data_IF_777919165504
#
_entry.id   IF_777919165504
#
_cell.length_a   1.000
_cell.length_b   1.000
_cell.length_c   1.000
_cell.angle_alpha   90.00
_cell.angle_beta   90.00
_cell.angle_gamma   90.00
#
_symmetry.space_group_name_H-M   'P 1'
#
loop_
_entity.id
_entity.type
_entity.pdbx_description
1 polymer ?
#
# COMPACT_ATOMS: atom_id res chain seq x y z
N UNK A 1 4.48 12.60 16.38
CA UNK A 1 4.56 11.71 15.47
C UNK A 1 3.84 12.00 14.55
N UNK A 2 4.61 11.72 13.38
CA UNK A 2 4.54 12.29 12.00
C UNK A 2 3.52 12.14 11.33
N UNK A 3 2.68 12.92 10.68
CA UNK A 3 1.44 12.82 9.92
C UNK A 3 1.36 11.54 9.00
N UNK A 4 2.54 10.86 8.62
CA UNK A 4 2.29 10.02 7.68
C UNK A 4 2.27 8.77 8.41
N UNK A 5 2.18 8.37 9.82
CA UNK A 5 2.05 7.60 10.94
C UNK A 5 0.54 7.41 11.06
N UNK A 6 -0.16 8.28 11.66
CA UNK A 6 -1.62 8.43 11.60
C UNK A 6 -2.42 7.80 10.45
N UNK A 7 -1.83 8.03 9.65
CA UNK A 7 -2.36 7.74 7.96
C UNK A 7 -2.78 5.88 7.77
N UNK A 8 -1.36 5.01 7.76
CA UNK A 8 -1.08 3.67 7.81
C UNK A 8 -1.60 2.93 9.12
N UNK A 9 -1.86 3.83 10.41
CA UNK A 9 -2.55 3.28 11.37
C UNK A 9 -4.12 3.04 11.01
N UNK A 10 -4.90 3.83 10.37
CA UNK A 10 -5.98 3.65 9.99
C UNK A 10 -6.81 2.63 9.03
N UNK A 11 -5.46 2.48 8.19
CA UNK A 11 -5.66 1.26 7.01
C UNK A 11 -5.51 -0.56 8.00
N UNK A 12 -4.05 -0.17 8.50
CA UNK A 12 -4.25 -1.83 9.13
C UNK A 12 -4.84 -1.89 10.55
N UNK A 13 -5.73 -0.85 11.02
CA UNK A 13 -6.58 -1.15 12.33
C UNK A 13 -8.07 -1.73 11.47
N UNK A 14 -8.37 -1.31 10.69
CA UNK A 14 -9.53 -2.24 9.98
C UNK A 14 -9.02 -3.31 9.32
N UNK A 15 -7.62 -3.46 8.63
CA UNK A 15 -7.06 -4.86 8.46
C UNK A 15 -7.39 -6.00 9.35
N UNK A 16 -6.57 -5.53 10.94
CA UNK A 16 -6.84 -6.05 11.75
C UNK A 16 -7.96 -6.82 12.46
N UNK A 17 -8.99 -5.87 12.33
CA UNK A 17 -10.32 -6.02 13.05
C UNK A 17 -11.21 -6.83 12.25
N UNK A 18 -10.70 -7.15 10.76
CA UNK A 18 -11.70 -8.34 9.92
C UNK A 18 -10.98 -9.56 9.91
N UNK A 19 -11.36 -10.29 9.90
CA UNK A 19 -10.70 -12.31 10.13
C UNK A 19 -10.67 -12.36 8.74
N UNK A 20 -9.53 -13.02 8.04
CA UNK A 20 -9.70 -13.02 6.49
C UNK A 20 -10.87 -13.85 6.14
N UNK A 21 -11.10 -14.80 6.87
CA UNK A 21 -12.58 -16.10 6.47
C UNK A 21 -13.28 -15.60 6.33
N UNK A 22 -13.51 -14.07 6.27
CA UNK A 22 -14.72 -13.11 5.74
C UNK A 22 -14.74 -12.59 4.87
N UNK A 23 -13.22 -11.90 4.62
CA UNK A 23 -13.10 -11.72 3.17
C UNK A 23 -13.63 -12.66 2.35
N UNK A 24 -13.18 -13.55 2.38
CA UNK A 24 -13.26 -15.08 1.26
C UNK A 24 -14.30 -15.65 1.40
N UNK A 25 -15.37 -15.59 2.43
CA UNK A 25 -16.87 -15.42 2.30
C UNK A 25 -17.99 -14.61 1.43
N UNK A 26 -17.17 -13.52 1.38
CA UNK A 26 -17.67 -12.51 0.63
C UNK A 26 -16.59 -11.96 -0.58
N UNK A 27 -16.14 -12.62 -1.45
CA UNK A 27 -15.76 -11.74 -2.03
C UNK A 27 -16.02 -12.14 -3.71
N UNK A 28 -17.11 -12.92 -3.73
CA UNK A 28 -18.57 -13.09 -4.86
C UNK A 28 -18.68 -11.82 -5.40
N UNK A 29 -18.97 -11.08 -4.34
CA UNK A 29 -19.88 -9.80 -4.59
C UNK A 29 -18.96 -8.22 -4.00
N UNK A 30 -18.72 -7.58 -5.14
CA UNK A 30 -17.39 -6.98 -5.17
C UNK A 30 -18.51 -5.61 -4.07
N UNK A 31 -19.59 -5.53 -4.19
CA UNK A 31 -20.09 -4.46 -3.04
C UNK A 31 -20.35 -4.63 -1.81
N UNK A 32 -20.09 -6.05 -1.64
CA UNK A 32 -20.20 -6.62 -0.11
C UNK A 32 -18.66 -6.91 0.60
N UNK A 33 -17.75 -6.44 -0.18
CA UNK A 33 -16.63 -6.23 0.19
C UNK A 33 -16.18 -5.15 0.06
N UNK A 34 -16.63 -3.45 -0.29
CA UNK A 34 -17.22 -2.59 -0.44
C UNK A 34 -17.49 -1.80 0.77
N UNK A 35 -18.85 -2.63 0.94
CA UNK A 35 -19.11 -2.12 2.59
C UNK A 35 -18.75 -3.04 3.75
N UNK A 36 -18.10 -4.16 3.70
CA UNK A 36 -17.25 -4.68 4.87
C UNK A 36 -16.07 -3.61 5.06
N UNK A 37 -15.26 -3.50 4.43
CA UNK A 37 -13.90 -2.29 4.14
C UNK A 37 -14.20 -0.61 4.59
N UNK A 38 -15.28 0.01 4.01
CA UNK A 38 -15.92 1.12 3.92
C UNK A 38 -16.57 1.04 5.38
N UNK A 39 -17.50 0.28 5.54
CA UNK A 39 -18.25 0.02 6.66
C UNK A 39 -17.08 0.01 8.26
N UNK A 40 -16.08 -0.98 8.29
CA UNK A 40 -15.24 -1.39 9.18
C UNK A 40 -14.33 0.44 9.27
N UNK A 41 -14.33 1.11 8.13
CA UNK A 41 -13.45 2.63 8.28
C UNK A 41 -14.13 3.25 8.85
N UNK A 42 -15.74 3.45 8.97
CA UNK A 42 -16.66 4.32 9.36
C UNK A 42 -17.11 5.46 8.42
N UNK A 43 -17.18 5.18 7.20
CA UNK A 43 -17.74 5.82 6.22
C UNK A 43 -18.78 5.53 5.64
N UNK A 44 -19.61 4.52 6.89
CA UNK A 44 -21.42 4.27 5.86
C UNK A 44 -22.18 4.12 7.49
N UNK A 45 -22.02 5.68 7.76
CA UNK A 45 -22.59 6.33 8.66
C UNK A 45 -23.81 7.33 8.63
N UNK A 46 -25.17 7.22 8.67
CA UNK A 46 -26.03 8.23 8.21
C UNK A 46 -25.40 9.94 8.97
N UNK A 47 -25.71 10.79 8.63
CA UNK A 47 -26.98 10.66 7.24
C UNK A 47 -26.16 10.31 5.95
N UNK A 48 -27.08 9.25 4.76
CA UNK A 48 -25.97 8.97 3.92
C UNK A 48 -26.28 10.49 3.07
N UNK A 49 -24.93 10.93 1.52
CA UNK A 49 -24.75 11.74 0.74
C UNK A 49 -25.96 11.12 -0.54
N UNK A 50 -25.85 9.47 -0.91
CA UNK A 50 -27.01 8.92 -1.70
C UNK A 50 -27.34 7.43 -1.54
N UNK A 51 -27.54 7.18 -2.63
CA UNK A 51 -28.62 5.66 -2.73
C UNK A 51 -26.94 4.82 -2.90
N UNK A 52 -26.18 4.68 -3.21
CA UNK A 52 -25.04 3.75 -3.37
C UNK A 52 -24.62 3.79 -2.00
N UNK A 53 -24.34 4.83 -1.27
CA UNK A 53 -23.81 4.84 0.01
C UNK A 53 -25.00 4.27 1.25
N UNK A 54 -26.07 4.82 0.84
CA UNK A 54 -27.17 3.81 1.89
C UNK A 54 -27.28 2.62 1.68
N UNK A 55 -27.17 2.39 0.43
CA UNK A 55 -27.25 0.83 -0.08
C UNK A 55 -25.78 -0.13 0.58
N UNK A 56 -25.02 0.41 0.89
CA UNK A 56 -23.47 -0.05 0.93
C UNK A 56 -23.65 -0.30 2.96
N UNK A 57 -24.31 0.96 3.63
CA UNK A 57 -24.44 0.86 4.85
C UNK A 57 -25.28 0.26 5.46
N UNK A 58 -26.24 -0.36 4.41
CA UNK A 58 -27.18 -1.40 4.54
C UNK A 58 -26.36 -2.64 4.91
N UNK A 59 -25.85 -2.95 3.37
CA UNK A 59 -25.30 -4.18 3.52
C UNK A 59 -24.06 -4.23 4.63
N UNK A 60 -23.76 -3.49 4.83
CA UNK A 60 -22.77 -3.00 6.37
C UNK A 60 -23.09 -3.74 7.21
N UNK A 61 -24.43 -2.91 7.86
CA UNK A 61 -24.93 -2.98 9.15
C UNK A 61 -25.37 -4.85 9.27
N UNK A 62 -26.01 -5.60 8.15
CA UNK A 62 -26.33 -7.01 7.98
C UNK A 62 -24.62 -7.92 8.11
N UNK A 63 -23.93 -7.45 7.94
CA UNK A 63 -22.18 -7.97 7.85
C UNK A 63 -22.32 -7.52 9.16
N UNK A 64 -21.92 -6.56 9.47
CA UNK A 64 -21.50 -6.09 10.84
C UNK A 64 -22.06 -7.60 12.36
N UNK A 65 -23.77 -7.68 12.15
CA UNK A 65 -24.17 -8.41 13.01
C UNK A 65 -24.11 -9.71 13.10
N UNK A 66 -23.67 -10.16 11.19
CA UNK A 66 -23.57 -11.50 10.99
C UNK A 66 -22.27 -12.27 11.58
N UNK A 67 -21.29 -11.13 11.64
CA UNK A 67 -19.84 -11.54 11.94
C UNK A 67 -19.93 -10.62 13.35
N UNK A 68 -20.61 -10.17 13.93
CA UNK A 68 -20.24 -9.60 15.31
C UNK A 68 -19.49 -8.47 15.19
N UNK A 69 -19.37 -7.79 14.50
CA UNK A 69 -18.25 -6.57 14.23
C UNK A 69 -17.84 -5.70 15.15
N UNK A 70 -17.45 -5.74 15.68
CA UNK A 70 -16.80 -4.31 16.84
C UNK A 70 -16.47 -2.72 16.29
N UNK A 71 -17.25 -2.01 16.46
CA UNK A 71 -16.80 -1.11 15.94
C UNK A 71 -15.22 -0.36 16.59
N UNK A 72 -14.22 0.37 15.42
CA UNK A 72 -13.01 0.87 15.85
C UNK A 72 -13.37 2.26 16.00
N UNK A 73 -13.42 2.20 17.85
CA UNK A 73 -13.70 3.81 17.86
C UNK A 73 -12.30 4.67 17.78
N UNK A 74 -12.84 5.80 17.09
CA UNK A 74 -12.16 6.88 17.16
C UNK A 74 -11.30 7.22 16.04
N UNK A 75 -11.37 5.83 14.91
CA UNK A 75 -11.18 5.91 13.50
C UNK A 75 -11.82 6.64 12.38
N UNK A 76 -10.91 7.28 12.00
CA UNK A 76 -11.47 8.56 11.02
C UNK A 76 -10.39 8.52 9.86
N UNK A 77 -10.71 8.49 8.72
CA UNK A 77 -9.97 8.40 7.75
C UNK A 77 -9.84 9.71 6.82
N UNK A 78 -8.23 9.98 6.63
CA UNK A 78 -8.35 11.60 6.19
C UNK A 78 -8.26 11.63 4.79
N UNK A 79 -8.82 12.76 4.86
CA UNK A 79 -8.88 12.55 3.37
C UNK A 79 -7.34 13.88 2.87
N UNK A 80 -6.86 14.92 3.80
CA UNK A 80 -5.91 15.74 3.35
C UNK A 80 -4.88 15.78 3.39
N UNK A 81 -4.47 16.56 2.44
CA UNK A 81 -2.90 16.43 1.64
C UNK A 81 -2.90 15.02 0.81
N UNK A 82 -3.73 14.50 0.37
CA UNK A 82 -4.24 13.12 -0.64
C UNK A 82 -4.22 13.49 -1.91
N UNK A 83 -3.76 12.94 -3.10
CA UNK A 83 -4.45 13.31 -4.35
C UNK A 83 -5.66 12.38 -4.35
N UNK A 84 -6.88 12.71 -4.93
CA UNK A 84 -7.89 12.16 -5.42
C UNK A 84 -7.81 10.51 -5.33
N UNK A 85 -6.93 10.31 -6.61
CA UNK A 85 -6.46 8.79 -6.81
C UNK A 85 -6.12 7.66 -5.38
N UNK A 86 -5.29 8.56 -4.51
CA UNK A 86 -5.06 8.44 -2.90
C UNK A 86 -6.26 7.83 -1.79
N UNK A 87 -7.13 8.75 -2.45
CA UNK A 87 -8.48 8.82 -1.50
C UNK A 87 -8.81 7.32 -0.80
N UNK A 88 -9.05 7.50 0.67
CA UNK A 88 -9.40 6.12 1.30
C UNK A 88 -10.96 5.51 0.54
N UNK A 89 -11.69 6.08 0.13
CA UNK A 89 -12.74 5.44 -0.92
C UNK A 89 -11.80 4.76 -2.30
N UNK A 90 -11.13 5.72 -2.81
CA UNK A 90 -10.90 4.54 -3.96
C UNK A 90 -9.92 3.31 -3.68
N UNK A 91 -8.68 3.62 -2.98
CA UNK A 91 -8.26 2.48 -2.07
C UNK A 91 -9.27 1.16 -1.46
N UNK A 92 -9.92 1.83 -0.72
CA UNK A 92 -10.81 0.54 -0.32
C UNK A 92 -11.54 0.05 -1.32
N UNK A 93 -12.32 0.45 -2.73
CA UNK A 93 -12.44 0.22 -3.81
C UNK A 93 -11.71 -0.97 -4.81
N UNK A 94 -10.35 -0.14 -4.87
CA UNK A 94 -9.35 -1.42 -5.67
C UNK A 94 -9.52 -2.06 -4.97
N UNK A 95 -9.34 -2.34 -3.39
CA UNK A 95 -8.75 -3.80 -3.08
C UNK A 95 -9.83 -4.47 -2.82
N UNK A 96 -11.21 -4.02 -2.86
CA UNK A 96 -12.73 -4.43 -3.09
C UNK A 96 -12.86 -5.57 -4.30
N UNK A 97 -12.20 -4.61 -5.35
CA UNK A 97 -11.99 -5.25 -6.55
C UNK A 97 -10.99 -6.56 -6.90
N UNK A 98 -9.77 -6.15 -6.17
CA UNK A 98 -8.32 -7.12 -6.27
C UNK A 98 -9.29 -8.36 -5.71
N UNK A 99 -9.61 -8.30 -4.68
CA UNK A 99 -9.64 -9.68 -3.90
C UNK A 99 -11.11 -10.21 -4.75
N UNK A 100 -12.08 -9.48 -4.65
CA UNK A 100 -13.10 -10.20 -5.72
C UNK A 100 -13.17 -10.83 -7.42
N UNK A 101 -11.91 -10.12 -7.95
CA UNK A 101 -11.10 -10.73 -9.52
C UNK A 101 -10.07 -11.47 -9.35
N UNK A 102 -9.44 -11.94 -8.05
CA UNK A 102 -8.06 -12.64 -7.62
C UNK A 102 -8.35 -13.69 -6.39
N UNK A 103 -8.98 -14.48 -6.75
CA UNK A 103 -8.62 -16.04 -6.11
C UNK A 103 -7.46 -16.54 -5.81
N UNK A 104 -6.76 -16.55 -4.54
CA UNK A 104 -5.49 -17.02 -4.12
C UNK A 104 -4.57 -16.49 -4.24
N UNK A 105 -4.83 -14.81 -4.27
CA UNK A 105 -3.92 -13.76 -3.73
C UNK A 105 -2.63 -13.92 -3.55
N UNK A 106 -2.81 -14.54 -2.16
CA UNK A 106 -1.53 -15.01 -1.41
C UNK A 106 -0.72 -15.96 -1.62
N UNK A 107 -1.15 -16.88 -3.03
CA UNK A 107 -0.32 -18.14 -3.24
C UNK A 107 0.28 -17.40 -4.39
N UNK A 108 -0.72 -16.44 -5.24
CA UNK A 108 0.06 -15.80 -5.94
C UNK A 108 1.83 -15.16 -5.91
N UNK A 109 1.60 -14.34 -4.93
CA UNK A 109 2.52 -13.84 -4.08
C UNK A 109 3.88 -15.09 -3.85
N UNK A 110 3.84 -16.18 -3.32
CA UNK A 110 4.29 -16.45 -3.15
C UNK A 110 5.23 -17.94 -3.58
N UNK A 111 4.50 -18.27 -5.01
CA UNK A 111 4.54 -19.53 -5.73
C UNK A 111 5.74 -18.46 -6.77
N UNK A 112 6.98 -19.21 -7.26
CA UNK A 112 8.21 -18.77 -7.72
C UNK A 112 8.04 -18.44 -9.41
N UNK A 113 6.88 -19.04 -10.14
CA UNK A 113 6.48 -18.00 -11.24
C UNK A 113 5.82 -17.59 -11.39
N UNK A 114 6.57 -16.57 -12.05
CA UNK A 114 5.98 -15.16 -12.70
C UNK A 114 5.96 -13.63 -11.47
N UNK A 115 6.90 -13.52 -10.82
CA UNK A 115 7.18 -12.87 -9.46
C UNK A 115 7.23 -11.11 -10.02
N UNK A 116 7.30 -11.13 -11.24
CA UNK A 116 7.01 -9.93 -11.75
C UNK A 116 6.01 -9.10 -12.86
N UNK A 117 5.18 -10.42 -13.11
CA UNK A 117 3.70 -10.34 -13.63
C UNK A 117 2.62 -9.78 -12.82
N UNK A 118 2.61 -8.00 -13.18
CA UNK A 118 1.79 -7.12 -12.68
C UNK A 118 0.80 -7.24 -13.94
N UNK A 119 0.53 -8.24 -14.51
CA UNK A 119 -0.98 -8.12 -15.54
C UNK A 119 -2.24 -7.89 -14.70
N UNK A 120 -2.54 -8.90 -13.61
CA UNK A 120 -3.74 -8.79 -12.65
C UNK A 120 -3.58 -8.17 -11.99
N UNK A 121 -2.77 -7.08 -11.35
CA UNK A 121 -2.49 -5.67 -10.99
C UNK A 121 -3.53 -4.59 -12.02
N UNK A 122 -2.81 -5.22 -12.90
CA UNK A 122 -3.09 -4.19 -14.15
C UNK A 122 -5.10 -4.28 -14.85
N UNK A 123 -5.28 -5.67 -14.27
CA UNK A 123 -6.75 -5.67 -14.77
C UNK A 123 -7.94 -5.25 -13.52
N UNK A 124 -7.06 -4.99 -11.96
CA UNK A 124 -7.92 -3.96 -11.04
C UNK A 124 -8.85 -2.81 -11.52
N UNK A 125 -10.03 -2.74 -11.58
CA UNK A 125 -10.82 -1.81 -11.86
C UNK A 125 -11.46 -1.56 -10.62
N UNK A 126 -12.45 -0.39 -10.59
CA UNK A 126 -13.14 -0.15 -9.47
C UNK A 126 -14.44 -0.12 -9.80
N UNK A 127 -15.73 -0.36 -8.81
CA UNK A 127 -17.20 -0.54 -9.26
C UNK A 127 -17.68 1.10 -10.19
N UNK A 128 -18.32 0.58 -10.74
CA UNK A 128 -18.91 1.53 -11.52
C UNK A 128 -19.26 2.96 -11.22
N UNK A 129 -19.67 3.30 -10.00
CA UNK A 129 -19.80 4.15 -9.21
C UNK A 129 -18.54 4.92 -8.78
N UNK A 130 -17.47 4.57 -8.39
CA UNK A 130 -16.48 4.96 -8.51
C UNK A 130 -15.41 5.26 -9.75
N UNK A 131 -16.52 5.08 -10.80
CA UNK A 131 -15.94 5.81 -12.04
C UNK A 131 -16.09 7.06 -12.03
N UNK A 132 -17.03 7.93 -11.36
CA UNK A 132 -17.56 9.07 -11.63
C UNK A 132 -17.24 9.78 -10.40
N UNK A 133 -17.07 9.00 -9.31
CA UNK A 133 -17.01 9.64 -7.88
C UNK A 133 -15.10 9.34 -7.24
N UNK A 134 -14.93 10.50 -6.70
CA UNK A 134 -13.78 10.40 -5.44
C UNK A 134 -14.08 9.86 -4.13
N UNK A 135 -15.63 10.94 -3.62
CA UNK A 135 -16.21 10.88 -2.33
C UNK A 135 -17.70 10.44 -2.74
N UNK A 136 -18.86 9.73 -1.82
CA UNK A 136 -19.63 9.96 -1.86
C UNK A 136 -20.66 11.13 -1.80
N UNK A 137 -21.69 11.11 -2.68
CA UNK A 137 -22.56 12.10 -2.86
C UNK A 137 -21.81 13.32 -4.36
N UNK A 138 -20.48 13.25 -4.70
CA UNK A 138 -19.89 14.26 -5.20
C UNK A 138 -19.55 13.64 -6.77
N UNK A 139 -20.19 13.71 -7.78
CA UNK A 139 -19.75 13.65 -9.13
C UNK A 139 -18.62 13.91 -9.17
N UNK A 140 -17.53 13.62 -10.36
CA UNK A 140 -16.80 14.18 -11.18
C UNK A 140 -16.50 13.58 -12.49
N UNK A 141 -15.45 13.88 -13.70
CA UNK A 141 -15.45 13.54 -14.58
C UNK A 141 -15.52 11.92 -14.65
N UNK A 142 -15.56 11.37 -15.65
CA UNK A 142 -15.48 9.89 -15.46
C UNK A 142 -13.95 9.41 -15.71
N UNK A 143 -12.95 9.17 -14.70
CA UNK A 143 -12.03 8.44 -15.13
C UNK A 143 -11.65 7.04 -14.52
N UNK A 144 -10.47 6.44 -15.24
CA UNK A 144 -9.83 5.45 -14.95
C UNK A 144 -9.35 5.56 -13.80
N UNK A 145 -9.99 4.80 -12.49
CA UNK A 145 -9.50 4.82 -10.89
C UNK A 145 -8.41 3.18 -10.85
N UNK A 146 -8.20 2.52 -11.69
CA UNK A 146 -7.25 1.34 -11.86
C UNK A 146 -6.04 1.55 -11.01
N UNK A 147 -5.30 0.53 -11.01
CA UNK A 147 -3.96 0.44 -10.67
C UNK A 147 -2.78 1.42 -11.60
N UNK A 148 -2.15 2.32 -11.33
CA UNK A 148 -0.94 3.09 -12.11
C UNK A 148 0.29 1.88 -12.31
N UNK A 149 0.87 2.00 -13.15
CA UNK A 149 1.96 1.06 -13.51
C UNK A 149 2.89 1.40 -12.18
N UNK A 150 2.90 2.54 -12.00
CA UNK A 150 4.43 3.13 -10.76
C UNK A 150 3.59 2.23 -9.77
N UNK A 151 2.22 2.74 -9.59
CA UNK A 151 1.71 2.23 -8.01
C UNK A 151 1.95 0.74 -7.94
N UNK A 152 2.01 -0.30 -8.83
CA UNK A 152 2.12 -1.88 -9.37
C UNK A 152 3.42 -1.60 -8.66
N UNK A 153 4.50 -1.24 -9.42
CA UNK A 153 6.05 -1.49 -8.95
C UNK A 153 6.12 -1.01 -7.50
N UNK A 154 5.81 0.42 -7.07
CA UNK A 154 5.14 0.18 -5.26
C UNK A 154 4.75 -0.53 -5.27
N UNK A 155 4.07 -1.56 -5.16
CA UNK A 155 3.24 -2.39 -4.71
C UNK A 155 4.60 -4.00 -4.94
N UNK A 156 5.20 -4.27 -5.83
CA UNK A 156 6.34 -5.24 -5.70
C UNK A 156 7.48 -4.96 -4.50
N UNK A 157 7.64 -3.45 -4.34
CA UNK A 157 8.74 -3.65 -3.66
C UNK A 157 8.24 -3.58 -2.30
N UNK A 158 7.65 -2.46 -1.95
CA UNK A 158 7.00 -2.23 -0.57
C UNK A 158 6.34 -3.03 -0.01
N UNK A 159 5.75 -4.26 -0.70
CA UNK A 159 4.44 -4.92 0.00
C UNK A 159 4.71 -6.17 -0.44
N UNK A 160 5.05 -6.87 -1.69
CA UNK A 160 5.66 -8.26 -2.31
C UNK A 160 6.53 -9.01 -1.83
N UNK A 161 8.05 -7.88 -1.98
CA UNK A 161 9.59 -8.30 -1.89
C UNK A 161 9.57 -9.14 -0.05
N UNK A 162 8.75 -7.41 0.96
CA UNK A 162 8.76 -8.15 1.74
C UNK A 162 7.75 -9.00 2.51
N UNK A 163 6.71 -9.35 1.90
CA UNK A 163 5.97 -10.31 2.16
C UNK A 163 6.69 -11.76 1.67
N UNK A 164 7.46 -12.08 0.47
CA UNK A 164 8.00 -13.50 0.18
C UNK A 164 9.25 -13.47 1.04
N UNK A 165 9.42 -11.98 1.55
CA UNK A 165 11.26 -12.46 2.72
C UNK A 165 10.52 -12.91 4.36
N UNK A 166 9.00 -12.26 4.67
CA UNK A 166 8.54 -12.87 5.43
C UNK A 166 7.83 -14.43 5.59
N UNK A 167 7.33 -14.55 4.84
CA UNK A 167 6.97 -15.83 4.52
C UNK A 167 8.24 -16.83 4.33
N UNK A 168 9.25 -17.03 3.96
CA UNK A 168 10.37 -17.95 3.68
C UNK A 168 11.20 -17.49 5.03
N UNK A 169 11.48 -16.89 5.52
CA UNK A 169 11.96 -16.86 7.29
C UNK A 169 10.88 -17.66 8.08
N UNK A 170 10.00 -17.56 7.96
CA UNK A 170 8.80 -18.32 8.61
C UNK A 170 8.98 -19.94 8.34
N UNK A 171 9.16 -19.72 7.16
CA UNK A 171 9.72 -21.38 7.03
C UNK A 171 10.97 -22.02 7.25
N UNK A 172 11.80 -20.77 8.09
CA UNK A 172 12.90 -21.87 8.35
C UNK A 172 14.37 -21.50 6.67
N UNK A 173 13.68 -21.04 5.67
CA UNK A 173 14.68 -20.20 4.49
C UNK A 173 15.31 -19.04 5.21
N UNK A 174 16.17 -19.04 3.99
CA UNK A 174 16.82 -17.47 3.77
C UNK A 174 16.15 -17.22 2.56
N UNK A 175 15.77 -16.40 2.62
CA UNK A 175 15.43 -15.85 0.94
C UNK A 175 16.00 -14.32 0.67
N UNK A 176 17.51 -13.89 1.24
CA UNK A 176 18.23 -12.79 0.72
C UNK A 176 18.57 -12.17 -0.32
N UNK A 177 19.73 -13.67 -0.72
CA UNK A 177 19.65 -13.22 -2.32
C UNK A 177 18.54 -13.37 -3.21
N UNK A 178 17.26 -14.59 -3.19
CA UNK A 178 16.42 -13.65 -4.08
C UNK A 178 15.26 -12.65 -3.66
N UNK A 179 16.09 -12.12 -2.57
CA UNK A 179 15.15 -11.10 -2.48
C UNK A 179 15.96 -9.50 -3.18
N UNK A 180 17.15 -9.47 -3.16
CA UNK A 180 18.78 -8.64 -3.76
C UNK A 180 18.50 -9.04 -5.97
N UNK A 181 18.29 -10.14 -5.66
CA UNK A 181 18.37 -10.55 -7.01
C UNK A 181 16.66 -9.97 -8.06
N UNK A 182 15.35 -9.94 -7.14
CA UNK A 182 14.05 -9.08 -7.53
C UNK A 182 14.31 -7.40 -6.96
N UNK A 183 15.09 -7.45 -6.56
CA UNK A 183 15.31 -5.57 -6.34
C UNK A 183 16.34 -5.16 -7.34
N UNK A 184 17.04 -5.93 -7.78
CA UNK A 184 18.07 -5.68 -8.83
C UNK A 184 17.44 -5.18 -10.19
N UNK A 185 16.24 -6.00 -10.29
CA UNK A 185 15.67 -6.13 -11.97
C UNK A 185 14.28 -5.36 -11.79
N UNK A 186 13.91 -4.30 -10.74
CA UNK A 186 12.65 -3.21 -10.65
C UNK A 186 13.52 -2.32 -10.60
N UNK A 187 12.72 -1.18 -11.00
CA UNK A 187 13.30 0.00 -11.55
C UNK A 187 12.72 0.91 -10.45
N UNK A 188 13.87 1.83 -9.88
CA UNK A 188 14.00 2.27 -8.44
C UNK A 188 13.18 3.38 -8.20
N UNK A 189 12.69 3.40 -7.29
CA UNK A 189 11.70 4.29 -6.65
C UNK A 189 11.48 5.74 -6.72
N UNK A 190 10.61 6.18 -7.52
CA UNK A 190 10.78 7.53 -7.19
C UNK A 190 10.01 8.58 -6.44
N UNK A 191 11.01 9.26 -5.52
CA UNK A 191 10.82 10.03 -4.50
C UNK A 191 11.59 11.10 -4.27
N UNK A 192 11.48 12.20 -3.22
CA UNK A 192 12.33 13.00 -2.72
C UNK A 192 13.10 12.72 -2.34
N UNK A 193 13.51 11.58 -1.69
CA UNK A 193 15.06 11.25 -1.24
C UNK A 193 15.80 10.54 -2.36
N UNK A 194 15.36 10.14 -3.60
CA UNK A 194 16.21 9.40 -4.43
C UNK A 194 16.75 10.86 -5.13
N UNK A 195 15.51 11.49 -5.97
CA UNK A 195 15.80 13.08 -6.63
C UNK A 195 16.54 13.82 -5.90
N UNK A 196 16.67 14.02 -4.20
CA UNK A 196 17.81 14.68 -3.62
C UNK A 196 19.31 13.95 -4.50
N UNK A 197 19.63 12.44 -3.82
CA UNK A 197 20.82 11.79 -4.59
C UNK A 197 21.40 12.28 -5.71
N UNK A 198 20.62 12.26 -6.60
CA UNK A 198 20.24 12.22 -8.07
C UNK A 198 20.90 14.31 -8.27
N UNK A 199 20.56 14.79 -7.58
CA UNK A 199 21.11 15.83 -7.36
C UNK A 199 22.13 16.07 -7.15
N UNK A 200 22.96 15.35 -5.91
CA UNK A 200 24.29 14.80 -6.01
C UNK A 200 25.33 14.09 -6.74
N UNK A 201 24.44 13.53 -7.93
CA UNK A 201 25.21 12.94 -8.98
C UNK A 201 25.31 11.69 -8.62
N UNK A 202 24.51 11.19 -7.41
CA UNK A 202 24.24 9.67 -7.25
C UNK A 202 22.97 9.14 -7.55
N UNK A 203 22.84 8.66 -9.02
CA UNK A 203 21.44 7.80 -9.02
C UNK A 203 21.50 6.21 -9.06
N UNK A 204 20.16 6.29 -8.95
CA UNK A 204 19.72 4.64 -8.53
C UNK A 204 19.16 4.48 -10.01
N UNK A 205 19.73 3.09 -9.96
CA UNK A 205 20.20 2.23 -11.30
C UNK A 205 18.45 1.08 -10.83
N UNK A 206 18.11 0.61 -10.19
CA UNK A 206 17.44 -0.71 -9.83
C UNK A 206 16.66 -0.01 -8.37
N UNK A 207 15.67 -1.04 -7.99
CA UNK A 207 15.27 -0.89 -6.29
C UNK A 207 15.90 -1.02 -5.54
N UNK A 208 17.00 -2.59 -5.61
CA UNK A 208 17.79 -2.38 -4.68
C UNK A 208 18.76 -1.28 -4.48
N UNK A 209 19.28 -0.41 -5.38
CA UNK A 209 20.05 1.14 -5.12
C UNK A 209 19.01 1.70 -4.54
N UNK A 210 17.64 2.29 -4.87
CA UNK A 210 16.66 3.45 -4.21
C UNK A 210 16.27 2.74 -2.74
N UNK A 211 15.88 1.73 -2.52
CA UNK A 211 16.08 1.47 -1.42
C UNK A 211 17.13 1.44 0.07
N UNK A 212 18.57 0.90 -0.81
CA UNK A 212 19.68 1.13 0.11
C UNK A 212 19.66 2.80 -0.30
N UNK A 213 19.69 4.11 -0.65
CA UNK A 213 19.80 4.96 -0.73
C UNK A 213 18.83 5.70 0.20
N UNK A 214 17.39 4.95 0.48
CA UNK A 214 16.71 5.49 1.54
C UNK A 214 16.95 5.26 2.61
N UNK A 215 17.25 4.02 2.95
CA UNK A 215 17.99 3.24 4.26
C UNK A 215 18.83 4.19 4.61
N UNK A 216 20.23 4.53 3.70
CA UNK A 216 20.95 5.24 4.26
C UNK A 216 20.75 6.58 4.69
N UNK A 217 19.88 7.13 3.89
CA UNK A 217 19.46 8.85 4.15
C UNK A 217 18.67 8.54 5.86
N UNK A 218 17.58 7.37 5.15
CA UNK A 218 16.58 7.85 6.76
C UNK A 218 17.43 6.93 8.42
N UNK A 219 18.09 5.85 8.00
CA UNK A 219 18.51 5.16 9.33
C UNK A 219 19.94 6.03 9.48
N UNK A 220 20.78 6.51 8.59
CA UNK A 220 22.49 7.01 8.77
C UNK A 220 22.10 8.83 9.21
N UNK A 221 22.36 9.13 7.58
CA UNK A 221 22.43 10.32 8.00
C UNK A 221 21.03 11.60 8.31
N UNK A 222 19.66 11.07 7.76
CA UNK A 222 18.60 12.30 9.23
C UNK A 222 19.45 12.30 10.52
N UNK A 223 19.50 10.73 11.22
CA UNK A 223 20.36 11.52 12.55
C UNK A 223 21.59 11.15 12.56
N UNK A 224 22.17 11.51 11.95
CA UNK A 224 24.07 11.64 11.67
C UNK A 224 24.58 11.23 12.40
N UNK A 225 24.18 9.79 12.47
CA UNK A 225 25.25 8.81 12.74
C UNK A 225 26.36 8.65 11.26
N UNK A 226 27.26 9.69 11.13
CA UNK A 226 28.15 9.53 10.10
C UNK A 226 29.47 8.31 10.49
N UNK A 227 29.73 8.54 12.00
CA UNK A 227 30.75 7.91 12.24
C UNK A 227 30.41 6.13 11.57
N UNK A 228 29.54 5.59 12.01
CA UNK A 228 29.06 4.24 12.22
C UNK A 228 28.26 4.10 10.62
N UNK A 229 28.19 5.03 9.65
CA UNK A 229 28.08 4.81 7.94
C UNK A 229 29.62 4.64 7.80
N UNK A 230 29.42 3.69 6.79
CA UNK A 230 31.07 3.53 5.70
C UNK A 230 31.14 4.85 4.64
N UNK A 231 30.48 5.43 4.47
CA UNK A 231 30.20 6.60 3.26
C UNK A 231 30.39 7.98 3.94
N UNK A 232 29.75 7.70 5.33
CA UNK A 232 30.04 9.14 6.26
C UNK A 232 31.31 8.84 6.77
N UNK A 233 32.41 7.97 7.36
CA UNK A 233 33.60 8.05 8.02
C UNK A 233 34.37 8.21 6.57
N UNK A 234 34.31 7.38 5.23
CA UNK A 234 35.42 8.25 4.14
C UNK A 234 35.16 9.76 4.01
N UNK A 235 33.98 9.89 4.26
CA UNK A 235 34.34 11.54 4.04
C UNK A 235 34.98 12.18 4.83
N UNK A 236 34.48 12.17 6.05
CA UNK A 236 35.53 12.75 7.17
C UNK A 236 36.84 12.49 7.35
N UNK A 237 37.11 11.33 6.98
CA UNK A 237 38.64 10.85 7.17
C UNK A 237 39.66 11.46 5.45
N UNK A 238 38.75 11.96 4.43
CA UNK A 238 39.57 12.36 3.38
C UNK A 238 39.54 13.77 3.74
N UNK A 239 38.68 14.56 4.65
CA UNK A 239 39.04 16.06 4.96
C UNK A 239 39.94 16.43 5.91
N UNK A 240 40.89 15.11 6.98
CA UNK A 240 41.73 15.18 7.23
C UNK A 240 43.19 15.07 6.92
N UNK A 241 43.25 15.04 5.72
CA UNK A 241 44.70 14.93 5.53
C UNK A 241 44.98 16.07 4.60
N UNK A 242 44.26 17.45 4.80
CA UNK A 242 44.69 18.53 3.90
C UNK A 242 45.45 19.77 5.51
N UNK A 243 45.91 19.02 5.85
CA UNK A 243 46.89 20.01 7.09
C UNK A 243 48.46 19.32 6.99
#
# INVERSE_FOLDING_TARGET
MNTRNKKKASFLEVAKAIPFHVIRKNWDEVGKLEALFMGMSGMLNPPYNDFYQKTLGTTYSYLKRKHQFQTIEGLSMQYSRLRPMNFPTIRWAQLAQLYSSTQGLFSRFIQKEDQFNTAWLAAVRVSDYWKTHYVFGKSSTARNKGLSKAFQELLLINTIIPLKFAYENHRGNDPSELVFDWAQQIKPEKNSIISGFEKLKVSATSALDSQSLIQLKTTYCDIKKCLNCTVGYTLLSRTSKHE
#
